data_IF_861316501037
#
_entry.id   IF_861316501037
#
_cell.length_a   1.000
_cell.length_b   1.000
_cell.length_c   1.000
_cell.angle_alpha   90.00
_cell.angle_beta   90.00
_cell.angle_gamma   90.00
#
_symmetry.space_group_name_H-M   'P 1'
#
loop_
_entity.id
_entity.type
_entity.pdbx_description
1 polymer ?
#
# COMPACT_ATOMS: atom_id res chain seq x y z
N UNK A 1 -6.37 28.02 32.39
CA UNK A 1 -5.49 27.40 31.35
C UNK A 1 -5.01 28.78 30.06
N UNK A 2 -3.58 28.31 30.53
CA UNK A 2 -3.98 29.26 28.81
C UNK A 2 -3.61 27.79 27.58
N UNK A 3 -4.07 27.69 26.78
CA UNK A 3 -4.20 26.72 25.76
C UNK A 3 -3.18 27.75 24.80
N UNK A 4 -1.89 26.60 24.35
CA UNK A 4 -0.71 27.48 23.27
C UNK A 4 -1.46 26.82 22.03
N UNK A 5 -2.02 28.00 22.05
CA UNK A 5 -2.01 28.55 20.47
C UNK A 5 -1.34 28.11 18.97
N UNK A 6 -0.08 27.63 19.32
CA UNK A 6 1.35 27.12 18.93
C UNK A 6 1.07 25.88 18.43
N UNK A 7 0.09 25.09 18.84
CA UNK A 7 0.24 23.40 18.61
C UNK A 7 -0.93 23.31 17.99
N UNK A 8 -1.68 23.88 18.00
CA UNK A 8 -3.12 23.61 17.20
C UNK A 8 -2.61 23.61 15.86
N UNK A 9 -2.57 22.22 15.62
CA UNK A 9 -2.66 21.64 14.14
C UNK A 9 -3.98 21.94 13.11
N UNK A 10 -3.80 22.14 11.99
CA UNK A 10 -4.44 22.60 11.28
C UNK A 10 -5.23 21.35 10.44
N UNK A 11 -6.53 21.52 9.66
CA UNK A 11 -6.82 19.99 9.48
C UNK A 11 -5.77 19.57 8.43
N UNK A 12 -5.56 20.83 6.87
CA UNK A 12 -4.67 20.10 6.26
C UNK A 12 -3.42 19.65 6.52
N UNK A 13 -2.92 19.72 8.08
CA UNK A 13 -1.83 19.54 8.30
C UNK A 13 -1.94 17.78 9.34
N UNK A 14 -3.24 17.46 9.83
CA UNK A 14 -3.62 16.42 10.37
C UNK A 14 -3.81 15.71 9.18
N UNK A 15 -4.57 15.95 7.82
CA UNK A 15 -4.35 14.68 6.76
C UNK A 15 -3.06 14.07 6.36
N UNK A 16 -1.95 15.38 6.28
CA UNK A 16 -1.08 15.05 6.17
C UNK A 16 0.18 13.83 6.62
N UNK A 17 -0.15 13.96 8.14
CA UNK A 17 0.11 13.55 9.19
C UNK A 17 -0.87 11.78 9.17
N UNK A 18 -1.96 11.93 8.72
CA UNK A 18 -2.60 11.17 8.53
C UNK A 18 -2.40 10.23 7.12
N UNK A 19 -1.97 10.53 6.19
CA UNK A 19 -1.11 10.16 5.18
C UNK A 19 0.04 9.59 5.14
N UNK A 20 0.94 10.15 5.90
CA UNK A 20 2.07 9.46 6.36
C UNK A 20 1.93 8.37 7.30
N UNK A 21 1.01 8.47 8.28
CA UNK A 21 1.03 7.14 8.93
C UNK A 21 0.83 5.95 8.54
N UNK A 22 -0.30 5.89 7.52
CA UNK A 22 -1.10 5.29 6.61
C UNK A 22 -0.02 4.65 5.68
N UNK A 23 0.66 5.82 5.03
CA UNK A 23 1.51 4.87 4.02
C UNK A 23 3.27 4.74 4.54
N UNK A 24 3.32 5.25 5.94
CA UNK A 24 4.64 5.24 6.60
C UNK A 24 5.48 6.20 5.99
N UNK A 25 5.60 6.16 4.20
CA UNK A 25 6.56 7.10 3.63
C UNK A 25 5.69 7.82 2.62
N UNK A 26 5.56 9.25 2.16
CA UNK A 26 5.20 10.02 0.98
C UNK A 26 5.88 10.88 0.59
N UNK A 27 5.64 11.57 -0.71
CA UNK A 27 6.52 12.08 -1.24
C UNK A 27 5.37 13.73 -1.94
N UNK A 28 5.97 14.58 -1.89
CA UNK A 28 5.30 15.96 -2.43
C UNK A 28 3.77 15.59 -2.72
N UNK A 29 4.33 15.05 -3.99
CA UNK A 29 3.30 14.93 -4.89
C UNK A 29 1.98 13.68 -5.10
N UNK A 30 2.69 12.57 -4.04
CA UNK A 30 1.46 11.15 -3.57
C UNK A 30 1.24 11.94 -2.60
N UNK A 31 1.20 12.79 -1.99
CA UNK A 31 0.37 13.63 -0.86
C UNK A 31 -0.68 14.45 -1.42
N UNK A 32 -0.15 15.42 -2.23
CA UNK A 32 -0.82 16.83 -3.34
C UNK A 32 -2.30 15.65 -4.16
N UNK A 33 -1.65 14.42 -4.97
CA UNK A 33 -2.55 13.35 -5.56
C UNK A 33 -3.94 12.58 -3.91
N UNK A 34 -3.44 12.46 -3.20
CA UNK A 34 -4.36 11.79 -2.22
C UNK A 34 -5.22 12.95 -1.59
N UNK A 35 -4.77 13.73 -1.70
CA UNK A 35 -5.79 15.14 -1.15
C UNK A 35 -6.27 15.67 -1.90
N UNK A 36 -6.40 15.49 -3.52
CA UNK A 36 -6.88 15.76 -4.68
C UNK A 36 -6.44 17.48 -4.67
N UNK A 37 -5.53 18.02 -4.09
CA UNK A 37 -5.19 19.58 -4.81
C UNK A 37 -4.33 19.97 -5.69
N UNK A 38 -4.24 20.56 -6.15
CA UNK A 38 -4.08 21.33 -7.49
C UNK A 38 -2.47 21.15 -7.13
N UNK A 39 -1.46 21.26 -8.56
CA UNK A 39 -0.04 21.86 -8.63
C UNK A 39 -0.08 23.37 -8.28
N UNK A 40 0.80 23.40 -7.36
CA UNK A 40 1.18 25.08 -6.60
C UNK A 40 0.67 25.16 -5.23
N UNK A 41 -0.25 24.11 -4.89
CA UNK A 41 -1.32 24.03 -3.44
C UNK A 41 0.28 24.17 -2.44
N UNK A 42 -0.51 24.83 -1.12
CA UNK A 42 0.80 25.26 -0.23
C UNK A 42 1.31 23.46 0.52
N UNK A 43 1.35 22.63 0.22
CA UNK A 43 1.65 21.15 0.29
C UNK A 43 3.49 21.11 0.91
N UNK A 44 4.52 22.13 0.48
CA UNK A 44 5.45 21.96 0.50
C UNK A 44 5.64 23.22 2.00
N UNK A 45 5.21 24.23 1.95
CA UNK A 45 5.24 24.96 2.80
C UNK A 45 4.39 24.21 4.52
N UNK A 46 3.27 23.64 4.00
CA UNK A 46 2.68 23.08 4.99
C UNK A 46 3.49 21.73 5.70
N UNK A 47 4.82 20.77 4.94
CA UNK A 47 5.78 20.14 5.52
C UNK A 47 6.82 20.71 6.05
N UNK A 48 7.38 21.53 5.42
CA UNK A 48 8.44 22.32 6.26
C UNK A 48 7.60 22.87 7.40
N UNK A 49 6.12 23.44 7.99
CA UNK A 49 6.17 24.02 8.80
C UNK A 49 6.27 22.37 9.65
N UNK A 50 5.86 21.42 9.55
CA UNK A 50 5.37 19.98 10.14
C UNK A 50 7.33 19.80 10.64
N UNK A 51 8.17 20.12 9.37
CA UNK A 51 9.45 19.79 9.83
C UNK A 51 9.78 20.71 10.96
N UNK A 52 9.73 21.76 11.10
CA UNK A 52 10.06 22.89 11.65
C UNK A 52 9.99 22.27 13.38
N UNK A 53 8.39 21.98 13.18
CA UNK A 53 7.84 21.46 14.60
C UNK A 53 8.55 20.22 15.38
N UNK A 54 9.20 19.31 14.43
CA UNK A 54 9.69 18.35 14.24
C UNK A 54 8.86 16.91 14.11
N UNK A 55 7.41 16.86 13.82
CA UNK A 55 6.56 16.16 13.57
C UNK A 55 6.61 15.41 12.14
N UNK A 56 7.35 16.00 11.13
CA UNK A 56 7.91 15.24 10.28
C UNK A 56 9.21 15.19 9.75
N UNK A 57 10.31 14.19 9.33
CA UNK A 57 11.47 14.24 8.61
C UNK A 57 11.57 13.67 7.55
N UNK A 58 12.30 14.37 6.55
CA UNK A 58 12.73 14.25 5.12
C UNK A 58 13.83 13.30 4.80
N UNK A 59 13.77 12.12 4.24
CA UNK A 59 14.97 11.83 3.21
C UNK A 59 15.07 12.00 1.88
N UNK A 60 16.11 12.91 1.97
CA UNK A 60 16.57 13.46 0.60
C UNK A 60 18.06 14.26 0.58
N UNK A 61 19.18 12.60 -0.31
CA UNK A 61 20.75 13.20 0.15
C UNK A 61 20.70 13.27 -1.75
N UNK A 62 21.96 14.17 -1.75
CA UNK A 62 22.08 14.39 -3.44
C UNK A 62 22.42 13.55 -4.01
N UNK A 63 22.49 11.96 -3.59
CA UNK A 63 22.63 10.96 -4.90
C UNK A 63 20.85 10.84 -5.71
N UNK A 64 20.20 10.75 -4.52
CA UNK A 64 18.69 10.46 -4.75
C UNK A 64 18.27 11.97 -5.99
N UNK A 65 18.71 13.14 -5.62
CA UNK A 65 18.49 14.26 -6.22
C UNK A 65 18.73 14.13 -7.71
N UNK A 66 19.96 13.44 -7.84
CA UNK A 66 20.88 13.12 -9.31
C UNK A 66 20.22 12.50 -10.02
N UNK A 67 19.33 11.06 -9.08
CA UNK A 67 18.54 9.94 -10.32
C UNK A 67 17.50 10.25 -10.14
N UNK A 68 17.10 11.82 -9.87
CA UNK A 68 15.18 12.05 -10.08
C UNK A 68 14.15 11.57 -9.14
N UNK A 69 14.56 10.66 -8.16
CA UNK A 69 14.09 10.40 -7.24
C UNK A 69 13.56 11.67 -6.55
N UNK A 70 12.34 11.89 -5.81
CA UNK A 70 11.62 12.62 -4.76
C UNK A 70 12.28 12.76 -3.50
N UNK A 71 12.15 13.54 -2.67
CA UNK A 71 11.95 13.40 -1.23
C UNK A 71 11.15 12.53 -0.58
N UNK A 72 11.19 11.68 0.26
CA UNK A 72 10.72 11.03 1.00
C UNK A 72 10.37 11.45 2.80
N UNK A 73 9.02 11.68 2.84
CA UNK A 73 8.57 12.69 3.90
C UNK A 73 8.16 11.31 5.22
N UNK A 74 8.09 11.08 6.15
CA UNK A 74 7.92 10.28 7.24
C UNK A 74 7.28 10.61 8.52
N UNK A 75 6.73 10.39 9.09
CA UNK A 75 6.51 10.85 10.68
C UNK A 75 7.53 10.50 11.75
N UNK A 76 8.17 11.53 12.10
CA UNK A 76 9.08 10.85 13.62
C UNK A 76 8.09 10.61 14.91
N UNK A 77 8.64 9.87 15.70
CA UNK A 77 7.88 9.83 17.01
C UNK A 77 7.17 10.79 17.62
N UNK A 78 8.01 12.40 17.29
CA UNK A 78 6.96 13.33 18.03
C UNK A 78 5.61 13.59 17.18
N UNK A 79 5.63 13.47 15.77
CA UNK A 79 4.87 13.17 14.88
C UNK A 79 3.67 11.71 15.18
N UNK A 80 4.10 11.04 15.46
CA UNK A 80 3.13 9.98 15.69
C UNK A 80 2.70 10.31 17.03
N UNK A 81 3.25 10.80 18.28
CA UNK A 81 2.56 10.80 19.35
C UNK A 81 1.74 12.31 19.55
N UNK A 82 1.72 13.07 19.05
CA UNK A 82 0.84 14.19 18.77
C UNK A 82 -0.23 13.96 17.91
N UNK A 83 -0.26 13.14 16.75
CA UNK A 83 -1.21 12.42 15.73
C UNK A 83 -2.14 11.26 16.50
N UNK A 84 -1.54 10.60 17.77
CA UNK A 84 -1.85 9.82 18.93
C UNK A 84 -3.19 10.71 19.39
N UNK A 85 -2.58 12.02 20.18
CA UNK A 85 -3.69 12.63 21.11
C UNK A 85 -4.86 13.26 20.55
N UNK A 86 -4.86 13.11 19.23
CA UNK A 86 -6.41 13.29 18.52
C UNK A 86 -7.16 12.15 18.48
N UNK A 87 -8.40 11.90 19.16
CA UNK A 87 -9.52 11.07 19.42
C UNK A 87 -9.79 10.09 17.83
N UNK A 88 -9.25 10.55 16.65
CA UNK A 88 -9.73 10.19 15.32
C UNK A 88 -8.20 9.25 15.34
N UNK A 89 -7.35 8.93 15.84
CA UNK A 89 -5.97 8.73 15.92
C UNK A 89 -5.32 7.84 17.21
N UNK A 90 -6.38 7.69 18.16
CA UNK A 90 -5.74 7.37 19.27
C UNK A 90 -5.42 5.74 19.75
N UNK A 91 -6.11 5.04 18.25
CA UNK A 91 -5.80 3.44 17.89
C UNK A 91 -3.95 3.40 17.59
N UNK A 92 -3.46 4.70 17.78
CA UNK A 92 -1.56 4.52 17.21
C UNK A 92 -1.11 3.73 18.58
N UNK A 93 0.10 2.40 18.18
CA UNK A 93 0.44 2.06 19.79
C UNK A 93 1.66 2.23 19.73
N UNK A 94 1.89 1.85 20.78
CA UNK A 94 3.63 2.40 21.21
C UNK A 94 4.31 1.32 20.57
N UNK A 95 3.85 0.52 20.32
CA UNK A 95 4.64 -0.34 19.45
C UNK A 95 5.10 0.42 17.86
N UNK A 96 4.03 0.79 17.43
CA UNK A 96 4.30 2.06 15.63
C UNK A 96 5.46 3.12 16.21
N UNK A 97 4.91 3.51 17.63
CA UNK A 97 5.62 4.32 17.55
C UNK A 97 6.98 4.02 17.55
N UNK A 98 7.62 2.94 18.43
CA UNK A 98 8.95 2.61 18.65
C UNK A 98 9.67 1.84 16.64
N UNK A 99 8.90 1.53 16.39
CA UNK A 99 8.76 1.27 15.17
C UNK A 99 9.48 2.38 14.56
N UNK A 100 8.88 3.45 14.44
CA UNK A 100 9.60 4.64 13.54
C UNK A 100 10.99 5.38 13.98
N UNK A 101 11.14 4.63 14.81
CA UNK A 101 12.87 5.57 15.60
C UNK A 101 13.78 4.92 14.84
N UNK A 102 13.30 3.53 13.92
CA UNK A 102 14.43 3.21 13.09
C UNK A 102 14.25 3.79 11.51
N UNK A 103 13.19 4.66 11.19
CA UNK A 103 12.52 5.29 9.69
C UNK A 103 13.84 6.33 9.46
N UNK A 104 14.37 6.79 9.84
CA UNK A 104 15.42 7.51 9.73
C UNK A 104 16.87 6.50 9.07
N UNK A 105 16.71 5.71 9.11
CA UNK A 105 17.58 4.80 9.05
C UNK A 105 17.76 3.56 8.01
N UNK A 106 16.25 3.36 7.56
CA UNK A 106 15.77 2.27 6.49
C UNK A 106 16.60 2.58 5.30
N UNK A 107 16.90 1.40 4.50
CA UNK A 107 17.06 0.99 3.42
C UNK A 107 16.25 1.86 2.39
N UNK A 108 17.38 2.28 1.30
CA UNK A 108 16.37 3.32 0.51
C UNK A 108 15.63 2.33 -0.49
N UNK A 109 15.56 1.00 -0.96
CA UNK A 109 14.98 -0.22 -1.81
C UNK A 109 13.92 -0.19 -0.64
N UNK A 110 13.62 -0.04 0.83
CA UNK A 110 12.20 -0.26 1.60
C UNK A 110 11.54 0.79 1.13
N UNK A 111 12.20 2.31 1.10
CA UNK A 111 11.03 3.79 0.96
C UNK A 111 10.67 3.30 -0.44
N UNK A 112 11.40 3.11 -1.48
CA UNK A 112 11.33 2.95 -2.78
C UNK A 112 9.95 2.49 -3.08
N UNK A 113 9.98 1.06 -2.52
CA UNK A 113 9.04 0.34 -2.30
C UNK A 113 7.53 1.00 -1.75
N UNK A 114 7.99 1.11 -1.06
CA UNK A 114 6.51 1.85 0.22
C UNK A 114 6.05 3.43 -0.94
N UNK A 115 7.08 4.14 -1.54
CA UNK A 115 6.77 4.72 -2.90
C UNK A 115 5.63 4.51 -3.59
N UNK A 116 6.49 3.54 -3.96
CA UNK A 116 5.99 2.63 -5.38
C UNK A 116 4.46 1.96 -5.20
N UNK A 117 4.24 1.02 -3.96
CA UNK A 117 2.67 1.22 -3.52
C UNK A 117 1.58 2.13 -3.10
N UNK A 118 2.23 3.36 -3.10
CA UNK A 118 1.80 4.41 -2.86
C UNK A 118 1.18 4.91 -4.51
N UNK A 119 2.16 4.98 -5.26
CA UNK A 119 1.89 5.78 -6.35
C UNK A 119 0.39 4.38 -7.35
N UNK A 120 1.07 3.53 -7.33
CA UNK A 120 0.11 2.28 -7.63
C UNK A 120 -1.52 2.22 -7.23
N UNK A 121 -1.18 1.98 -5.92
CA UNK A 121 -2.32 2.40 -4.91
C UNK A 121 -3.62 3.76 -5.30
N UNK A 122 -2.82 4.78 -5.69
CA UNK A 122 -3.13 5.72 -5.85
C UNK A 122 -4.17 5.97 -7.24
N UNK A 123 -3.07 5.40 -8.06
CA UNK A 123 -3.37 5.30 -9.53
C UNK A 123 -4.68 4.46 -9.77
N UNK A 124 -5.07 3.05 -9.32
CA UNK A 124 -5.84 2.12 -9.22
C UNK A 124 -7.50 2.94 -8.23
N UNK A 125 -7.20 3.30 -6.98
CA UNK A 125 -7.76 4.18 -6.81
C UNK A 125 -8.68 5.39 -7.49
N UNK A 126 -7.89 6.06 -8.56
CA UNK A 126 -8.46 7.40 -9.06
C UNK A 126 -9.21 6.33 -10.36
N UNK A 127 -8.77 5.14 -11.05
CA UNK A 127 -9.70 4.43 -11.83
C UNK A 127 -11.07 3.95 -11.36
N UNK A 128 -10.61 3.68 -10.45
CA UNK A 128 -11.86 2.96 -9.61
C UNK A 128 -12.48 3.98 -8.25
N UNK A 129 -13.37 5.05 -8.22
CA UNK A 129 -13.62 5.70 -7.10
C UNK A 129 -14.52 5.26 -5.59
N UNK A 130 -14.93 3.81 -6.32
CA UNK A 130 -15.18 2.78 -5.00
C UNK A 130 -14.13 2.37 -4.46
N UNK A 131 -12.79 2.63 -4.63
CA UNK A 131 -11.84 1.23 -4.24
C UNK A 131 -11.39 2.14 -2.75
N UNK A 132 -11.39 1.04 -1.44
CA UNK A 132 -10.87 1.61 -0.28
C UNK A 132 -9.30 0.83 -0.23
N UNK A 133 -8.18 1.69 -0.13
CA UNK A 133 -7.17 0.98 0.02
C UNK A 133 -6.80 0.81 1.74
N UNK A 134 -6.41 -0.44 2.29
CA UNK A 134 -6.12 -0.49 3.22
C UNK A 134 -4.48 -0.43 3.25
N UNK A 135 -3.96 -0.17 4.21
CA UNK A 135 -2.59 -0.13 4.27
C UNK A 135 -2.11 -1.59 5.06
N UNK A 136 -0.25 -1.84 5.26
CA UNK A 136 0.01 -2.71 6.39
C UNK A 136 -0.53 -2.24 8.02
N UNK A 137 -0.47 -0.16 8.05
CA UNK A 137 -1.00 0.25 9.14
C UNK A 137 -2.05 0.05 9.07
N UNK A 138 -2.57 0.05 8.28
CA UNK A 138 -4.80 -0.37 8.67
C UNK A 138 -4.61 -1.24 8.86
N UNK A 139 -4.10 -2.52 8.43
CA UNK A 139 -4.42 -4.66 8.63
C UNK A 139 -3.77 -4.29 9.98
N UNK A 140 -2.33 -3.72 10.42
CA UNK A 140 -2.20 -4.11 12.14
C UNK A 140 -3.12 -3.90 13.07
N UNK A 141 -4.29 -3.06 12.62
CA UNK A 141 -4.84 -2.87 13.52
C UNK A 141 -5.76 -4.11 13.81
N UNK A 142 -5.88 -5.23 13.21
CA UNK A 142 -6.92 -6.19 13.14
C UNK A 142 -5.74 -7.32 12.93
N UNK A 143 -6.07 -8.53 13.79
CA UNK A 143 -5.87 -9.81 13.96
C UNK A 143 -6.09 -10.84 13.31
N UNK A 144 -6.83 -11.15 12.26
CA UNK A 144 -7.02 -11.90 11.47
C UNK A 144 -6.35 -11.33 9.80
N UNK A 145 -5.53 -10.83 9.50
CA UNK A 145 -4.26 -10.45 8.66
C UNK A 145 -3.50 -11.30 9.06
N UNK A 146 -2.58 -11.98 7.74
CA UNK A 146 -1.23 -12.77 7.86
C UNK A 146 -0.31 -11.81 8.68
N UNK A 147 0.66 -12.70 9.89
CA UNK A 147 1.83 -11.81 10.00
C UNK A 147 2.67 -11.10 9.02
N UNK A 148 2.74 -11.52 7.80
CA UNK A 148 3.24 -10.62 6.97
C UNK A 148 1.81 -10.02 6.31
N UNK A 149 1.35 -8.79 6.16
CA UNK A 149 0.16 -8.19 5.44
C UNK A 149 0.66 -8.46 4.18
N UNK A 150 -0.30 -8.18 3.32
CA UNK A 150 -0.45 -7.99 1.63
C UNK A 150 0.51 -6.23 1.76
N UNK A 151 0.81 -5.63 1.12
CA UNK A 151 1.40 -4.06 0.53
C UNK A 151 0.09 -3.32 0.74
N UNK A 152 -0.78 -3.85 0.22
CA UNK A 152 -2.43 -3.39 0.38
C UNK A 152 -3.42 -4.35 0.26
N UNK A 153 -4.36 -4.38 1.06
CA UNK A 153 -5.51 -4.75 0.95
C UNK A 153 -6.63 -3.71 0.52
N UNK A 154 -7.23 -4.63 -0.74
CA UNK A 154 -8.06 -3.51 -1.50
C UNK A 154 -9.56 -3.73 -1.01
N UNK A 155 -10.47 -2.71 -1.46
CA UNK A 155 -11.79 -3.10 -1.28
C UNK A 155 -12.76 -2.29 -2.14
N UNK A 156 -13.36 -3.41 -3.37
CA UNK A 156 -13.59 -2.58 -4.10
C UNK A 156 -15.43 -2.66 -3.95
N UNK A 157 -16.28 -1.63 -3.74
CA UNK A 157 -17.91 -1.67 -4.07
C UNK A 157 -18.14 -1.67 -5.70
N UNK A 158 -19.04 -2.66 -6.31
CA UNK A 158 -18.94 -3.25 -7.76
C UNK A 158 -20.80 -3.17 -7.79
N UNK A 159 -20.93 -2.49 -8.43
CA UNK A 159 -22.45 -1.79 -9.12
C UNK A 159 -23.67 -1.75 -7.09
N UNK A 160 -24.39 -3.00 -7.40
CA UNK A 160 -25.23 -3.15 -6.16
C UNK A 160 -25.05 -4.08 -4.98
N UNK A 161 -23.67 -4.99 -5.70
CA UNK A 161 -23.25 -5.71 -4.31
C UNK A 161 -23.33 -5.16 -3.43
N UNK A 162 -23.83 -6.01 -2.26
CA UNK A 162 -23.86 -6.16 -1.06
C UNK A 162 -22.46 -6.04 -0.32
N UNK A 163 -21.76 -7.14 -0.82
CA UNK A 163 -20.31 -7.29 -0.30
C UNK A 163 -19.58 -6.98 -1.32
N UNK A 164 -18.43 -6.21 -1.10
CA UNK A 164 -17.23 -5.66 -1.58
C UNK A 164 -16.56 -6.36 -2.28
N UNK A 165 -15.81 -6.71 -3.49
CA UNK A 165 -14.73 -7.50 -3.66
C UNK A 165 -13.30 -6.87 -2.81
N UNK A 166 -12.73 -7.78 -2.30
CA UNK A 166 -11.29 -8.00 -1.92
C UNK A 166 -10.27 -8.16 -2.29
N UNK A 167 -8.92 -8.02 -2.22
CA UNK A 167 -8.00 -7.87 -2.79
C UNK A 167 -6.86 -7.96 -2.00
N UNK A 168 -5.80 -9.06 -2.26
CA UNK A 168 -4.50 -8.59 -1.10
C UNK A 168 -3.76 -8.32 -2.27
N UNK A 169 -2.92 -7.07 -2.57
CA UNK A 169 -2.07 -6.43 -3.42
C UNK A 169 -0.77 -6.63 -2.81
N UNK A 170 0.14 -7.08 -3.66
CA UNK A 170 1.80 -7.00 -3.50
C UNK A 170 2.22 -6.45 -4.75
N UNK A 171 3.26 -5.15 -4.67
CA UNK A 171 3.97 -4.89 -5.48
C UNK A 171 5.21 -6.16 -5.49
N UNK A 172 5.76 -6.29 -6.63
CA UNK A 172 7.30 -7.36 -6.75
C UNK A 172 8.51 -6.65 -7.43
N UNK A 173 8.84 -5.32 -6.81
CA UNK A 173 10.06 -4.84 -6.99
C UNK A 173 10.87 -5.79 -8.29
N UNK A 174 11.92 -5.42 -9.21
CA UNK A 174 13.01 -6.05 -9.88
C UNK A 174 13.56 -6.84 -9.31
N UNK A 175 14.10 -6.27 -8.01
CA UNK A 175 15.18 -6.67 -7.28
C UNK A 175 14.81 -7.88 -6.14
N UNK A 176 13.56 -8.42 -6.25
CA UNK A 176 12.86 -9.15 -5.60
C UNK A 176 13.64 -10.68 -5.51
N UNK A 177 14.27 -11.22 -4.89
CA UNK A 177 14.51 -12.99 -5.49
C UNK A 177 13.25 -13.73 -6.18
N UNK A 178 13.69 -14.55 -6.62
CA UNK A 178 12.52 -15.91 -6.76
C UNK A 178 12.26 -16.42 -5.95
N UNK A 179 12.59 -17.10 -5.15
CA UNK A 179 12.45 -17.55 -3.94
C UNK A 179 11.87 -16.85 -3.10
N UNK A 180 12.00 -15.72 -2.58
CA UNK A 180 11.79 -14.57 -2.05
C UNK A 180 9.77 -14.50 -2.54
N UNK A 181 9.58 -14.38 -3.90
CA UNK A 181 8.12 -14.33 -4.34
C UNK A 181 7.67 -15.57 -4.37
N UNK A 182 7.81 -17.04 -4.42
CA UNK A 182 7.52 -17.79 -4.30
C UNK A 182 7.22 -18.50 -3.01
N UNK A 183 8.12 -18.65 -2.03
CA UNK A 183 7.51 -18.11 -0.29
C UNK A 183 6.46 -17.00 -0.43
N UNK A 184 6.29 -15.55 -0.58
CA UNK A 184 5.41 -15.28 -0.66
C UNK A 184 3.94 -15.71 -1.18
N UNK A 185 3.91 -16.46 -2.01
CA UNK A 185 2.63 -17.17 -2.45
C UNK A 185 2.20 -18.23 -1.95
N UNK A 186 3.24 -19.27 -1.42
CA UNK A 186 3.31 -20.02 -0.42
C UNK A 186 2.75 -19.96 0.83
N UNK A 187 3.07 -18.22 1.56
CA UNK A 187 2.23 -18.01 3.35
C UNK A 187 0.94 -17.62 2.62
N UNK A 188 0.47 -16.53 1.47
CA UNK A 188 -1.12 -16.69 1.10
C UNK A 188 -1.51 -18.04 1.34
N UNK A 189 -0.99 -19.42 0.35
CA UNK A 189 -1.35 -20.59 0.41
C UNK A 189 -2.15 -20.76 1.62
N UNK A 190 -1.00 -21.36 2.43
CA UNK A 190 -0.66 -21.54 3.84
C UNK A 190 -1.45 -21.14 4.75
N UNK A 191 -1.94 -19.70 4.19
CA UNK A 191 -2.79 -18.68 5.13
C UNK A 191 -4.24 -19.20 5.09
N UNK A 192 -4.92 -18.92 4.26
CA UNK A 192 -5.91 -19.73 3.34
C UNK A 192 -6.24 -20.84 3.89
N UNK A 193 -5.16 -21.81 3.64
CA UNK A 193 -5.71 -23.47 4.12
C UNK A 193 -5.84 -23.85 5.16
N UNK A 194 -5.41 -23.04 6.38
CA UNK A 194 -5.74 -23.19 7.47
C UNK A 194 -6.36 -22.06 8.18
N UNK A 195 -7.17 -22.31 7.32
CA UNK A 195 -9.03 -21.05 7.76
C UNK A 195 -8.60 -19.69 8.58
N UNK A 196 -7.83 -19.25 8.57
CA UNK A 196 -7.07 -18.42 9.14
C UNK A 196 -8.04 -16.59 8.97
N UNK A 197 -8.18 -16.54 7.77
CA UNK A 197 -9.30 -16.03 6.95
C UNK A 197 -10.85 -15.80 6.97
N UNK A 198 -11.44 -17.27 7.66
CA UNK A 198 -12.70 -17.53 8.11
C UNK A 198 -13.08 -16.64 9.38
N UNK A 199 -12.53 -16.34 10.01
CA UNK A 199 -12.76 -14.96 10.94
C UNK A 199 -13.48 -13.94 10.64
N UNK A 200 -13.53 -13.40 9.40
CA UNK A 200 -13.62 -12.21 9.00
C UNK A 200 -15.26 -12.99 8.41
N UNK A 201 -15.71 -13.68 8.24
CA UNK A 201 -17.22 -14.81 7.72
C UNK A 201 -17.49 -14.05 5.99
N UNK A 202 -15.96 -13.97 5.49
CA UNK A 202 -16.19 -13.72 3.85
C UNK A 202 -15.10 -14.26 3.28
N UNK A 203 -15.67 -14.16 1.87
CA UNK A 203 -14.99 -14.94 1.09
C UNK A 203 -13.95 -14.69 0.57
N UNK A 204 -12.09 -15.27 0.38
CA UNK A 204 -10.96 -15.59 0.46
C UNK A 204 -10.77 -14.22 -0.82
N UNK A 205 -9.74 -13.33 -0.26
CA UNK A 205 -9.67 -11.96 -1.18
C UNK A 205 -8.54 -12.57 -2.62
N UNK A 206 -9.19 -12.48 -3.53
CA UNK A 206 -8.32 -12.27 -4.62
C UNK A 206 -7.33 -11.96 -4.90
N UNK A 207 -5.93 -12.66 -4.58
CA UNK A 207 -4.71 -11.67 -4.90
C UNK A 207 -3.95 -11.70 -6.29
N UNK A 208 -3.67 -10.13 -6.24
CA UNK A 208 -3.22 -9.04 -7.32
C UNK A 208 -1.68 -9.07 -6.88
N UNK A 209 -0.93 -9.49 -8.05
CA UNK A 209 0.70 -9.06 -8.14
C UNK A 209 0.94 -7.99 -9.06
N UNK A 210 1.49 -6.80 -8.68
CA UNK A 210 1.74 -5.87 -9.50
C UNK A 210 3.27 -6.24 -10.10
N UNK A 211 4.16 -6.82 -10.80
CA UNK A 211 5.47 -6.71 -11.04
C UNK A 211 6.31 -5.69 -12.04
N UNK A 212 7.36 -5.04 -11.31
CA UNK A 212 8.26 -4.55 -12.05
C UNK A 212 8.36 -4.52 -13.83
N UNK A 213 8.18 -5.96 -14.68
CA UNK A 213 8.84 -6.55 -15.66
C UNK A 213 8.15 -7.78 -15.91
N UNK A 214 7.71 -8.10 -17.36
CA UNK A 214 7.41 -8.83 -18.14
C UNK A 214 7.75 -9.94 -17.65
N UNK A 215 9.08 -10.43 -17.57
CA UNK A 215 10.02 -11.64 -16.98
C UNK A 215 9.97 -12.09 -15.64
N UNK A 216 9.24 -10.76 -14.49
CA UNK A 216 9.08 -11.39 -13.22
C UNK A 216 7.55 -12.07 -13.37
N UNK A 217 6.41 -11.09 -13.95
CA UNK A 217 5.43 -11.33 -13.81
C UNK A 217 5.31 -12.79 -14.50
N UNK A 218 5.88 -13.54 -15.71
CA UNK A 218 6.25 -14.87 -16.17
C UNK A 218 6.72 -15.92 -15.08
N UNK A 219 7.70 -15.62 -14.41
CA UNK A 219 7.84 -16.36 -13.11
C UNK A 219 6.97 -16.22 -11.97
N UNK A 220 6.63 -15.41 -11.92
CA UNK A 220 5.64 -15.32 -10.93
C UNK A 220 4.01 -16.40 -11.00
N UNK A 221 3.39 -16.52 -12.09
CA UNK A 221 2.57 -16.86 -12.46
C UNK A 221 2.37 -18.52 -12.90
N UNK A 222 4.03 -18.67 -13.19
CA UNK A 222 4.46 -20.13 -12.63
C UNK A 222 4.23 -20.73 -11.49
N UNK A 223 5.10 -19.78 -10.81
CA UNK A 223 5.43 -20.31 -9.23
C UNK A 223 4.10 -20.11 -8.67
N UNK A 224 2.85 -19.52 -9.12
CA UNK A 224 1.58 -18.96 -8.55
C UNK A 224 0.86 -20.61 -8.52
N UNK A 225 0.97 -21.22 -9.76
CA UNK A 225 0.25 -22.36 -10.39
C UNK A 225 1.07 -23.28 -9.55
N UNK A 226 2.04 -23.81 -9.45
CA UNK A 226 3.11 -24.78 -8.57
C UNK A 226 2.74 -24.82 -7.39
N UNK A 227 2.90 -23.10 -6.76
CA UNK A 227 2.48 -23.22 -5.21
C UNK A 227 1.23 -23.74 -5.30
N UNK A 228 0.31 -23.03 -6.15
CA UNK A 228 -1.41 -23.18 -6.01
C UNK A 228 -1.78 -25.08 -5.40
N UNK A 229 -1.12 -25.33 -6.65
CA UNK A 229 -1.98 -27.16 -6.47
C UNK A 229 -1.18 -27.51 -5.44
N UNK A 230 -0.12 -27.43 -4.65
CA UNK A 230 0.59 -28.07 -4.03
C UNK A 230 -0.10 -28.21 -2.84
N UNK A 231 -1.03 -27.02 -2.65
CA UNK A 231 -2.15 -26.86 -1.03
C UNK A 231 -3.77 -27.34 -2.03
N UNK A 232 -3.79 -28.25 -3.15
CA UNK A 232 -5.37 -28.39 -3.67
C UNK A 232 -6.03 -27.22 -3.81
N UNK A 233 -5.44 -25.32 -3.80
CA UNK A 233 -6.58 -24.19 -3.77
C UNK A 233 -6.58 -23.84 -5.24
N UNK A 234 -6.36 -24.46 -6.26
CA UNK A 234 -6.69 -23.92 -7.77
C UNK A 234 -8.45 -23.37 -7.68
N UNK A 235 -9.33 -24.19 -7.23
CA UNK A 235 -10.58 -23.43 -7.53
C UNK A 235 -11.25 -22.59 -6.06
N UNK A 236 -10.47 -22.50 -5.01
CA UNK A 236 -10.48 -21.43 -4.08
C UNK A 236 -10.07 -19.74 -4.41
N UNK A 237 -8.34 -19.85 -4.72
CA UNK A 237 -7.92 -18.64 -4.41
C UNK A 237 -7.53 -18.24 -5.58
N UNK A 238 -8.04 -17.40 -6.73
CA UNK A 238 -8.00 -16.76 -7.64
C UNK A 238 -6.60 -15.78 -7.86
N UNK A 239 -5.86 -15.51 -8.79
CA UNK A 239 -4.79 -14.82 -8.39
C UNK A 239 -4.78 -14.04 -10.20
N UNK A 240 -4.16 -13.27 -10.05
CA UNK A 240 -3.64 -12.32 -11.23
C UNK A 240 -2.95 -11.61 -11.02
N UNK A 241 -2.20 -11.13 -12.29
CA UNK A 241 -1.10 -10.33 -12.39
C UNK A 241 -1.12 -9.64 -12.84
N UNK A 242 -0.05 -8.23 -13.36
CA UNK A 242 0.32 -7.24 -14.20
C UNK A 242 1.31 -6.42 -13.96
N UNK A 243 1.48 -6.04 -15.17
CA UNK A 243 3.08 -4.92 -15.28
C UNK A 243 2.63 -3.51 -14.95
N UNK A 244 3.79 -2.78 -14.14
CA UNK A 244 3.81 -0.97 -13.88
C UNK A 244 3.47 -0.74 -15.35
N UNK A 245 4.27 -1.00 -16.59
CA UNK A 245 4.07 -0.63 -17.81
C UNK A 245 1.96 -0.90 -18.26
N UNK A 246 2.00 -2.22 -17.88
CA UNK A 246 0.39 -2.59 -18.23
C UNK A 246 -0.46 -0.76 -17.43
N UNK A 247 -0.18 -0.95 -15.88
CA UNK A 247 -1.03 0.04 -15.10
C UNK A 247 -0.60 1.49 -15.75
N UNK A 248 0.46 1.71 -16.27
CA UNK A 248 0.85 3.33 -16.70
C UNK A 248 0.35 3.61 -18.06
N UNK A 249 0.27 2.42 -18.39
CA UNK A 249 -0.45 2.78 -20.11
C UNK A 249 -2.10 2.20 -20.25
N UNK A 250 -2.78 2.45 -19.19
CA UNK A 250 -3.83 1.89 -19.04
C UNK A 250 -5.00 3.29 -19.24
N UNK A 251 -5.31 3.04 -20.44
CA UNK A 251 -6.25 3.78 -21.45
C UNK A 251 -7.85 2.65 -21.52
N UNK A 252 -7.04 1.69 -20.95
CA UNK A 252 -8.64 0.80 -21.25
C UNK A 252 -9.16 0.13 -19.65
N UNK A 253 -8.08 0.48 -18.67
CA UNK A 253 -8.02 -0.13 -17.47
C UNK A 253 -8.02 -1.38 -17.17
N UNK A 254 -7.89 -2.58 -18.51
CA UNK A 254 -8.10 -3.51 -18.46
C UNK A 254 -6.77 -4.41 -18.59
N UNK A 255 -6.11 -4.52 -16.88
CA UNK A 255 -4.91 -5.12 -16.97
C UNK A 255 -4.38 -6.17 -16.32
N UNK A 256 -5.46 -6.68 -15.71
CA UNK A 256 -5.35 -8.32 -14.66
C UNK A 256 -4.96 -9.22 -15.78
N UNK A 257 -4.12 -9.70 -15.92
CA UNK A 257 -4.02 -11.54 -16.19
C UNK A 257 -4.23 -12.26 -15.59
N UNK A 258 -4.98 -12.98 -15.52
CA UNK A 258 -5.36 -14.39 -14.49
C UNK A 258 -4.42 -15.46 -14.92
N UNK A 259 -4.14 -16.06 -13.74
CA UNK A 259 -2.80 -17.20 -14.11
C UNK A 259 -3.59 -18.44 -14.29
N UNK A 260 -4.67 -18.81 -14.43
CA UNK A 260 -5.40 -19.62 -15.37
C UNK A 260 -5.55 -19.47 -17.02
N UNK A 261 -5.84 -18.48 -17.26
CA UNK A 261 -6.28 -18.43 -19.03
C UNK A 261 -5.01 -17.16 -19.12
N UNK A 262 -4.56 -17.74 -20.71
CA UNK A 262 -3.68 -16.93 -21.13
C UNK A 262 -4.27 -16.35 -22.16
N UNK A 263 -4.13 -14.53 -22.10
CA UNK A 263 -3.87 -13.75 -23.48
C UNK A 263 -5.36 -12.93 -22.82
N UNK A 264 -6.06 -12.93 -21.95
CA UNK A 264 -7.25 -12.39 -21.16
C UNK A 264 -6.50 -11.42 -20.43
N UNK A 265 -7.36 -10.00 -20.06
CA UNK A 265 -6.94 -8.99 -19.60
C UNK A 265 -8.27 -8.43 -19.10
N UNK A 266 -8.32 -8.43 -18.00
CA UNK A 266 -9.65 -7.64 -16.94
C UNK A 266 -9.42 -6.67 -16.17
N UNK A 267 -10.11 -5.77 -16.25
CA UNK A 267 -10.89 -4.88 -15.06
C UNK A 267 -11.04 -5.47 -14.01
N UNK A 268 -10.62 -4.14 -12.87
CA UNK A 268 -10.46 -4.90 -11.46
C UNK A 268 -12.05 -5.44 -11.27
N UNK A 269 -12.74 -4.57 -11.72
CA UNK A 269 -14.41 -5.03 -11.20
C UNK A 269 -15.33 -6.48 -11.86
N UNK A 270 -14.30 -6.88 -12.71
CA UNK A 270 -15.01 -7.99 -13.66
C UNK A 270 -13.78 -9.74 -12.94
N UNK A 271 -13.00 -8.78 -12.11
CA UNK A 271 -12.67 -10.16 -11.18
C UNK A 271 -13.25 -11.07 -10.54
N UNK A 272 -13.23 -12.52 -10.70
CA UNK A 272 -13.70 -13.50 -10.23
C UNK A 272 -12.40 -14.29 -9.61
#
# INVERSE_FOLDING_TARGET
MKVDNRLMLRQGQIEILGLLYKYRFGSRQLIAESLKVKAGSNIYEKLNVLIKHGFVAKRYDKSLRLQGLPAAYYLTPKGLKTLQSLDAWNYITEATIRSSYRDKNISQSFINHTLDVYSYTNMLAKTHPTLKVFTRRDMSRYSYFPNNPPDAFLSLKTGEETTPKRFFFDFISDDTPRSVIAKRIAQYMQFFSDGEWDATNSQIPILLFLTFKPAIKKYLMRSARAVRGTFDMEDEVAIYAATIDQLLSAESSRIWEDIDSADSLFPLDELH
#
